data_IF_237367516071
#
_entry.id   IF_237367516071
#
_cell.length_a   1.000
_cell.length_b   1.000
_cell.length_c   1.000
_cell.angle_alpha   90.00
_cell.angle_beta   90.00
_cell.angle_gamma   90.00
#
_symmetry.space_group_name_H-M   'P 1'
#
loop_
_entity.id
_entity.type
_entity.pdbx_description
1 polymer ?
#
# COMPACT_ATOMS: atom_id res chain seq x y z
N UNK A 1 24.63 15.65 -10.93
CA UNK A 1 23.45 14.67 -10.00
C UNK A 1 23.51 14.28 -8.90
N UNK A 2 25.18 14.43 -8.18
CA UNK A 2 25.72 13.66 -6.77
C UNK A 2 25.66 15.06 -5.97
N UNK A 3 26.01 16.15 -6.66
CA UNK A 3 25.65 17.45 -5.77
C UNK A 3 25.01 18.05 -5.46
N UNK A 4 23.61 17.82 -6.55
CA UNK A 4 22.24 18.14 -6.49
C UNK A 4 21.38 17.70 -5.30
N UNK A 5 21.81 16.32 -5.49
CA UNK A 5 20.60 14.87 -4.62
C UNK A 5 21.47 15.61 -3.13
N UNK A 6 22.80 16.05 -3.00
CA UNK A 6 22.97 16.46 -1.17
C UNK A 6 22.31 17.57 -1.58
N UNK A 7 22.24 18.64 -2.33
CA UNK A 7 21.22 20.02 -2.11
C UNK A 7 20.13 19.62 -2.09
N UNK A 8 19.25 18.68 -2.63
CA UNK A 8 17.96 18.56 -1.88
C UNK A 8 17.80 17.96 -0.64
N UNK A 9 18.84 16.92 -0.37
CA UNK A 9 18.93 16.55 1.00
C UNK A 9 18.98 17.01 1.84
N UNK A 10 19.99 18.34 2.04
CA UNK A 10 20.48 19.54 2.78
C UNK A 10 19.02 20.47 3.15
N UNK A 11 18.27 20.45 2.33
CA UNK A 11 16.67 21.44 2.24
C UNK A 11 15.45 20.56 2.73
N UNK A 12 15.62 19.33 2.75
CA UNK A 12 14.93 18.47 2.85
C UNK A 12 14.34 18.93 4.72
N UNK A 13 13.48 19.04 5.61
CA UNK A 13 12.89 19.46 6.63
C UNK A 13 12.99 18.29 7.21
N UNK A 14 13.05 16.98 6.96
CA UNK A 14 12.83 15.69 7.75
C UNK A 14 14.36 14.88 7.04
N UNK A 15 15.19 15.22 8.17
CA UNK A 15 16.66 13.97 7.88
C UNK A 15 16.58 12.59 7.17
N UNK A 16 17.55 12.53 6.21
CA UNK A 16 17.33 11.45 5.16
C UNK A 16 18.01 10.52 6.38
N UNK A 17 16.88 9.00 5.94
CA UNK A 17 17.04 7.81 7.21
C UNK A 17 18.43 6.65 6.82
N UNK A 18 19.60 7.20 7.20
CA UNK A 18 20.59 6.00 6.92
C UNK A 18 20.64 4.91 7.40
N UNK A 19 19.94 3.93 6.65
CA UNK A 19 19.98 2.56 7.13
C UNK A 19 21.20 2.21 6.83
N UNK A 20 22.07 1.10 8.17
CA UNK A 20 23.05 0.87 8.21
C UNK A 20 23.70 -0.74 7.35
N UNK A 21 22.92 -1.10 7.10
CA UNK A 21 22.43 -2.39 6.10
C UNK A 21 21.47 -2.33 4.76
N UNK A 22 21.80 -2.72 3.56
CA UNK A 22 20.92 -2.35 2.50
C UNK A 22 19.79 -3.23 2.73
N UNK A 23 18.25 -3.18 2.53
CA UNK A 23 17.34 -3.50 2.21
C UNK A 23 17.37 -4.29 1.12
N UNK A 24 17.49 -6.06 1.35
CA UNK A 24 17.44 -7.14 0.79
C UNK A 24 16.02 -7.74 0.59
N UNK A 25 15.79 -8.51 0.17
CA UNK A 25 14.23 -9.47 0.39
C UNK A 25 13.91 -9.97 -0.84
N UNK A 26 12.90 -10.87 -0.39
CA UNK A 26 11.69 -11.44 -1.33
C UNK A 26 10.24 -10.81 -1.50
N UNK A 27 9.78 -10.84 -2.94
CA UNK A 27 8.89 -10.03 -2.71
C UNK A 27 7.63 -11.42 -3.71
N UNK A 28 6.51 -11.95 -3.46
CA UNK A 28 5.45 -12.73 -4.28
C UNK A 28 5.34 -12.18 -5.15
N UNK A 29 5.50 -10.47 -6.01
CA UNK A 29 4.77 -10.52 -7.08
C UNK A 29 5.01 -10.81 -8.43
N UNK A 30 6.65 -11.05 -8.47
CA UNK A 30 7.07 -11.51 -10.02
C UNK A 30 6.79 -12.68 -10.14
N UNK A 31 6.59 -13.38 -9.23
CA UNK A 31 6.05 -14.93 -9.47
C UNK A 31 4.67 -15.68 -9.64
N UNK A 32 4.26 -14.51 -8.33
CA UNK A 32 2.75 -15.08 -8.46
C UNK A 32 1.75 -14.21 -9.08
N UNK A 33 1.79 -12.51 -8.85
CA UNK A 33 1.35 -12.01 -8.80
C UNK A 33 -0.29 -11.82 -7.95
N UNK A 34 -1.48 -11.72 -7.98
CA UNK A 34 -2.25 -11.71 -7.29
C UNK A 34 -2.74 -12.87 -7.11
N UNK A 35 -2.00 -14.14 -7.57
CA UNK A 35 -2.92 -15.22 -7.35
C UNK A 35 -2.06 -16.01 -6.02
N UNK A 36 -2.29 -15.60 -4.78
CA UNK A 36 -1.50 -15.74 -3.88
C UNK A 36 -2.84 -16.73 -2.80
N UNK A 37 -2.07 -17.42 -2.09
CA UNK A 37 -2.96 -17.96 -1.24
C UNK A 37 -1.72 -18.20 0.35
N UNK A 38 -2.72 -18.56 1.37
CA UNK A 38 -1.52 -18.89 2.39
C UNK A 38 -0.84 -20.18 2.71
N UNK A 39 -1.34 -20.74 1.74
CA UNK A 39 -0.06 -21.93 1.38
C UNK A 39 0.63 -21.80 0.55
N UNK A 40 0.73 -21.15 -0.50
CA UNK A 40 1.54 -21.11 -1.36
C UNK A 40 2.70 -20.06 -1.32
N UNK A 41 2.00 -18.91 0.13
CA UNK A 41 3.18 -18.32 0.87
C UNK A 41 3.95 -19.00 1.57
N UNK A 42 3.26 -20.00 1.93
CA UNK A 42 4.27 -20.86 3.20
C UNK A 42 5.60 -21.30 2.43
N UNK A 43 4.81 -21.97 1.04
CA UNK A 43 5.72 -23.37 0.48
C UNK A 43 7.56 -21.73 -0.28
N UNK A 44 6.54 -20.62 -0.32
CA UNK A 44 7.86 -19.82 -0.83
C UNK A 44 8.81 -19.26 0.27
N UNK A 45 7.62 -19.25 1.71
CA UNK A 45 8.55 -18.85 2.76
C UNK A 45 9.79 -20.06 3.10
N UNK A 46 9.40 -21.33 2.69
CA UNK A 46 10.25 -22.11 3.45
C UNK A 46 11.32 -22.87 1.66
N UNK A 47 11.38 -22.21 0.89
CA UNK A 47 11.79 -21.78 -0.09
C UNK A 47 13.01 -20.94 0.16
N UNK A 48 12.61 -19.81 0.44
CA UNK A 48 13.35 -18.46 0.49
C UNK A 48 14.71 -18.81 1.88
N UNK A 49 14.12 -19.25 2.73
CA UNK A 49 14.88 -19.85 4.19
C UNK A 49 15.91 -20.54 3.51
N UNK A 50 15.21 -22.15 3.02
CA UNK A 50 16.48 -23.18 2.61
C UNK A 50 17.49 -22.75 1.48
N UNK A 51 17.18 -21.58 0.51
CA UNK A 51 18.44 -20.58 -0.01
C UNK A 51 19.20 -20.05 0.71
N UNK A 52 18.24 -18.79 1.24
CA UNK A 52 19.05 -17.69 2.42
C UNK A 52 20.12 -18.79 3.00
N UNK A 53 20.01 -19.70 3.77
CA UNK A 53 21.01 -20.54 4.74
C UNK A 53 21.90 -21.03 4.19
N UNK A 54 21.32 -21.59 2.64
CA UNK A 54 22.67 -22.82 2.01
C UNK A 54 23.50 -21.89 1.29
N UNK A 55 23.01 -21.08 1.05
CA UNK A 55 23.81 -20.01 -0.04
C UNK A 55 24.30 -18.50 0.80
N UNK A 56 23.97 -18.32 2.67
CA UNK A 56 24.48 -17.54 3.38
C UNK A 56 23.93 -16.19 2.04
N UNK A 57 22.77 -16.16 1.64
CA UNK A 57 22.31 -14.76 1.50
C UNK A 57 21.85 -13.62 2.36
N UNK A 58 22.37 -12.62 1.90
CA UNK A 58 21.58 -11.19 2.94
C UNK A 58 20.03 -11.36 2.69
N UNK A 59 19.04 -12.19 2.75
CA UNK A 59 17.76 -12.15 2.37
C UNK A 59 17.05 -11.53 3.78
N UNK A 60 16.88 -10.78 3.69
CA UNK A 60 16.35 -10.02 5.35
C UNK A 60 14.77 -9.64 5.20
N UNK A 61 14.47 -9.19 4.46
CA UNK A 61 12.89 -9.21 4.34
C UNK A 61 11.60 -10.24 3.35
N UNK A 62 10.80 -10.21 3.83
CA UNK A 62 10.11 -11.30 3.20
C UNK A 62 8.75 -10.64 3.15
N UNK A 63 8.35 -10.38 1.99
CA UNK A 63 7.21 -9.20 1.51
C UNK A 63 6.30 -9.96 0.82
N UNK A 64 4.95 -10.04 1.50
CA UNK A 64 3.66 -10.46 0.46
C UNK A 64 3.44 -8.97 -0.08
N UNK A 65 3.17 -9.37 -1.42
CA UNK A 65 2.65 -8.93 -2.60
C UNK A 65 0.87 -8.28 -2.77
N UNK A 66 0.55 -8.00 -3.63
CA UNK A 66 -1.03 -7.60 -3.67
C UNK A 66 -1.28 -9.02 -3.71
N UNK A 67 -3.27 -9.14 -3.29
CA UNK A 67 -3.58 -10.43 -3.62
C UNK A 67 -3.76 -10.97 -2.13
N UNK A 68 -3.61 -10.66 -1.24
CA UNK A 68 -4.26 -10.52 0.07
C UNK A 68 -5.77 -10.30 0.79
N UNK A 69 -5.50 -8.77 -0.18
CA UNK A 69 -6.87 -8.26 0.28
C UNK A 69 -7.92 -8.41 -0.84
N UNK A 70 -9.35 -8.01 -0.10
CA UNK A 70 -10.28 -8.29 -1.11
C UNK A 70 -10.52 -7.60 -2.68
N UNK A 71 -10.52 -6.38 -2.48
CA UNK A 71 -10.78 -5.28 -3.29
C UNK A 71 -9.18 -3.79 -2.63
N UNK A 72 -9.04 -2.79 -3.72
CA UNK A 72 -8.77 -1.60 -3.37
C UNK A 72 -9.11 -1.10 -2.27
N UNK A 73 -8.87 -0.32 -1.15
CA UNK A 73 -9.56 0.07 -0.04
C UNK A 73 -10.24 -0.79 0.94
N UNK A 74 -10.10 -1.92 0.65
CA UNK A 74 -10.84 -2.78 1.82
C UNK A 74 -9.88 -3.24 2.53
N UNK A 75 -8.77 -2.79 3.20
CA UNK A 75 -7.24 -2.86 3.62
C UNK A 75 -7.34 -3.87 4.86
N UNK A 76 -8.49 -3.77 5.96
CA UNK A 76 -8.94 -4.32 7.22
C UNK A 76 -9.32 -5.67 6.93
N UNK A 77 -9.55 -5.88 5.40
CA UNK A 77 -10.01 -7.46 5.23
C UNK A 77 -8.87 -8.13 4.77
N UNK A 78 -9.67 -9.11 4.85
CA UNK A 78 -8.40 -10.63 4.06
C UNK A 78 -9.26 -11.34 3.48
N UNK A 79 -8.90 -11.87 1.93
CA UNK A 79 -9.81 -12.68 1.42
C UNK A 79 -9.58 -14.00 1.89
N UNK A 80 -10.67 -14.67 1.24
CA UNK A 80 -10.76 -16.44 1.81
C UNK A 80 -9.45 -17.74 1.70
N UNK A 81 -8.73 -17.30 0.92
CA UNK A 81 -8.06 -17.77 0.42
C UNK A 81 -6.47 -17.90 1.82
N UNK A 82 -6.66 -16.72 2.67
CA UNK A 82 -5.76 -16.49 3.87
C UNK A 82 -6.93 -16.70 5.08
N UNK A 83 -7.55 -18.41 5.24
CA UNK A 83 -8.59 -18.70 6.20
C UNK A 83 -8.30 -17.90 7.92
N UNK A 84 -6.88 -18.17 8.18
CA UNK A 84 -6.34 -17.24 9.33
C UNK A 84 -5.83 -15.92 9.66
N UNK A 85 -6.44 -15.37 8.05
CA UNK A 85 -5.73 -13.80 8.41
C UNK A 85 -4.17 -13.87 8.16
N UNK A 86 -3.88 -13.15 8.48
CA UNK A 86 -2.31 -12.16 7.68
C UNK A 86 -1.43 -12.24 9.39
N UNK A 87 -1.98 -12.41 10.32
CA UNK A 87 -1.16 -12.43 11.78
C UNK A 87 -0.34 -13.53 11.58
N UNK A 88 -0.86 -14.81 11.85
CA UNK A 88 0.21 -16.25 12.06
C UNK A 88 1.06 -16.31 10.46
N UNK A 89 0.40 -15.93 9.28
CA UNK A 89 1.93 -15.70 8.44
C UNK A 89 2.72 -14.55 8.80
N UNK A 90 2.71 -13.36 9.24
CA UNK A 90 3.44 -12.57 9.71
C UNK A 90 4.58 -12.74 10.98
N UNK A 91 3.88 -13.77 11.66
CA UNK A 91 4.61 -14.42 12.19
C UNK A 91 5.69 -15.66 12.63
N UNK A 92 4.61 -16.58 11.87
CA UNK A 92 5.75 -17.69 10.96
C UNK A 92 7.16 -16.54 10.17
N UNK A 93 6.77 -15.67 9.20
CA UNK A 93 7.82 -15.02 8.55
C UNK A 93 8.52 -14.96 9.79
N UNK A 94 8.24 -14.12 10.42
CA UNK A 94 9.38 -13.25 11.96
C UNK A 94 9.86 -14.50 12.73
N UNK A 95 9.09 -15.51 12.65
CA UNK A 95 9.96 -17.19 13.25
C UNK A 95 11.58 -17.58 12.14
N UNK A 96 11.04 -17.60 11.03
CA UNK A 96 11.83 -17.87 10.09
C UNK A 96 12.89 -16.79 9.65
N UNK A 97 13.37 -16.21 10.53
CA UNK A 97 14.53 -15.11 10.24
C UNK A 97 14.08 -13.95 9.52
N UNK A 98 13.06 -13.92 9.00
CA UNK A 98 12.83 -12.72 8.00
C UNK A 98 11.60 -11.32 8.98
N UNK A 99 12.09 -10.40 8.20
CA UNK A 99 11.24 -8.97 8.76
C UNK A 99 9.82 -8.93 7.68
N UNK A 100 9.10 -9.39 8.43
CA UNK A 100 7.94 -9.61 7.51
C UNK A 100 7.19 -8.14 7.15
N UNK A 101 6.79 -8.45 5.51
CA UNK A 101 6.82 -7.19 5.16
C UNK A 101 4.99 -7.37 3.81
N UNK A 102 4.31 -6.42 3.81
CA UNK A 102 2.95 -6.37 3.44
C UNK A 102 3.04 -5.16 2.21
N UNK A 103 2.60 -5.07 0.83
CA UNK A 103 2.13 -4.55 0.28
C UNK A 103 0.42 -3.08 0.57
N UNK A 104 0.75 -2.26 -0.02
CA UNK A 104 -0.51 -1.43 -0.07
C UNK A 104 -0.34 -0.26 -0.68
N UNK A 105 -1.77 -0.05 -1.60
CA UNK A 105 -1.80 1.16 -2.15
C UNK A 105 -2.33 2.41 -1.28
N UNK A 106 -2.03 3.09 -0.80
CA UNK A 106 -3.11 3.71 0.14
C UNK A 106 -4.00 4.95 -0.43
N UNK A 107 -3.79 5.37 -1.07
CA UNK A 107 -4.45 5.86 -1.56
C UNK A 107 -5.47 5.73 -3.15
N UNK A 108 -6.00 4.16 -3.51
CA UNK A 108 -6.32 3.67 -4.72
C UNK A 108 -7.63 3.00 -3.88
N UNK A 109 -8.46 3.41 -4.05
CA UNK A 109 -10.23 2.63 -4.08
C UNK A 109 -10.99 2.29 -5.25
N UNK A 110 -11.61 1.12 -5.16
CA UNK A 110 -11.57 0.38 -6.44
C UNK A 110 -13.43 0.64 -5.80
N UNK A 111 -14.08 0.47 -7.23
CA UNK A 111 -15.55 1.35 -7.23
C UNK A 111 -16.34 0.00 -6.47
N UNK A 112 -16.00 -0.97 -7.13
CA UNK A 112 -16.50 -2.36 -5.78
C UNK A 112 -15.93 -2.75 -4.08
N UNK A 113 -15.00 -2.19 -3.66
CA UNK A 113 -14.93 -1.83 -2.81
C UNK A 113 -15.95 -1.42 -1.42
N UNK A 114 -16.10 -2.14 -0.36
CA UNK A 114 -16.58 -1.86 0.50
C UNK A 114 -16.95 -0.42 0.93
N UNK A 115 -15.36 -0.03 0.86
CA UNK A 115 -15.07 1.37 1.36
C UNK A 115 -16.19 2.30 0.98
N UNK A 116 -16.05 1.91 -0.80
CA UNK A 116 -16.67 2.95 -1.69
C UNK A 116 -17.83 2.86 -1.62
N UNK A 117 -18.44 1.60 -1.31
CA UNK A 117 -19.99 1.59 -1.17
C UNK A 117 -20.75 2.59 0.01
N UNK A 118 -19.51 2.47 1.63
CA UNK A 118 -20.16 2.83 2.66
C UNK A 118 -19.98 3.97 2.32
N UNK A 119 -18.87 4.61 2.06
CA UNK A 119 -18.48 5.96 1.79
C UNK A 119 -18.04 6.68 0.32
N UNK A 120 -18.85 6.92 0.25
CA UNK A 120 -18.88 6.64 -1.48
C UNK A 120 -18.04 8.84 -1.76
N UNK A 121 -17.78 9.62 -0.56
CA UNK A 121 -17.76 10.52 -0.09
C UNK A 121 -16.47 11.05 0.05
N UNK A 122 -16.08 10.04 0.42
CA UNK A 122 -14.37 9.78 0.58
C UNK A 122 -12.98 9.56 -0.57
N UNK A 123 -14.09 10.15 -1.59
CA UNK A 123 -12.77 9.74 -2.74
C UNK A 123 -13.17 11.02 -3.49
N UNK A 124 -11.91 11.69 -4.07
CA UNK A 124 -11.89 13.00 -4.59
C UNK A 124 -13.19 13.09 -5.72
N UNK A 125 -13.60 14.32 -5.75
CA UNK A 125 -14.39 14.68 -7.12
C UNK A 125 -13.96 15.23 -8.01
N UNK A 126 -14.37 14.86 -9.54
CA UNK A 126 -14.05 15.76 -10.61
C UNK A 126 -14.81 16.92 -10.64
N UNK A 127 -14.46 18.24 -10.46
CA UNK A 127 -15.20 19.48 -10.85
C UNK A 127 -15.87 19.76 -12.12
N UNK A 128 -15.40 19.13 -13.20
CA UNK A 128 -16.00 18.79 -14.54
C UNK A 128 -17.38 18.32 -14.39
N UNK A 129 -17.75 16.87 -13.94
CA UNK A 129 -18.23 15.62 -13.75
C UNK A 129 -19.10 15.81 -12.55
N UNK A 130 -19.05 16.74 -11.83
CA UNK A 130 -19.47 16.39 -10.64
C UNK A 130 -19.94 15.34 -9.36
N UNK A 131 -18.96 14.55 -9.85
CA UNK A 131 -18.69 13.13 -9.50
C UNK A 131 -17.50 12.87 -9.05
N UNK A 132 -17.51 11.81 -8.59
CA UNK A 132 -16.46 10.87 -8.29
C UNK A 132 -14.79 11.19 -9.33
N UNK A 133 -13.86 11.64 -8.77
CA UNK A 133 -12.70 11.82 -9.92
C UNK A 133 -12.49 10.00 -10.19
N UNK A 134 -12.50 9.59 -11.14
CA UNK A 134 -12.19 8.44 -11.88
C UNK A 134 -10.43 8.66 -12.17
N UNK A 135 -9.50 7.69 -11.69
CA UNK A 135 -7.75 7.66 -11.92
C UNK A 135 -7.77 6.42 -12.75
N UNK A 136 -7.95 5.67 -12.69
CA UNK A 136 -8.18 4.22 -13.52
C UNK A 136 -9.57 4.03 -14.43
N UNK A 137 -9.37 3.31 -15.25
CA UNK A 137 -10.42 2.90 -16.01
C UNK A 137 -10.07 1.36 -16.47
N UNK A 138 -10.77 0.23 -15.95
CA UNK A 138 -10.29 -1.04 -17.14
C UNK A 138 -11.65 -1.76 -17.16
N UNK A 139 -12.41 -1.03 -18.29
CA UNK A 139 -13.47 -2.20 -18.62
C UNK A 139 -13.15 -3.27 -19.41
N UNK A 140 -13.73 -4.60 -18.91
CA UNK A 140 -13.59 -5.93 -19.17
C UNK A 140 -12.29 -6.23 -19.08
N UNK A 141 -11.44 -6.05 -17.58
CA UNK A 141 -9.92 -6.40 -17.85
C UNK A 141 -10.36 -6.74 -15.97
N UNK A 142 -9.86 -8.04 -15.95
CA UNK A 142 -9.50 -8.67 -14.54
C UNK A 142 -8.31 -8.04 -13.98
N UNK A 143 -8.17 -7.21 -13.49
CA UNK A 143 -6.77 -6.31 -13.35
C UNK A 143 -6.52 -6.70 -11.62
N UNK A 144 -5.37 -7.27 -11.32
CA UNK A 144 -4.76 -7.44 -9.76
C UNK A 144 -5.73 -8.49 -9.00
N UNK A 145 -6.41 -9.30 -9.85
CA UNK A 145 -7.61 -10.21 -8.89
C UNK A 145 -8.71 -9.49 -8.43
N UNK A 146 -8.78 -8.32 -8.88
CA UNK A 146 -10.04 -7.46 -8.51
C UNK A 146 -10.69 -7.02 -9.18
N UNK A 147 -12.21 -7.10 -9.18
CA UNK A 147 -13.66 -6.64 -10.14
C UNK A 147 -13.68 -5.01 -10.08
N UNK A 148 -13.12 -4.25 -9.44
CA UNK A 148 -13.32 -2.85 -9.82
C UNK A 148 -12.76 -2.59 -11.05
N UNK A 149 -13.60 -2.03 -11.89
CA UNK A 149 -13.54 -1.47 -13.34
C UNK A 149 -12.77 -0.25 -13.10
N UNK A 150 -13.47 0.64 -12.49
CA UNK A 150 -12.83 1.92 -11.91
C UNK A 150 -12.32 2.17 -10.49
N UNK A 151 -11.11 2.92 -10.22
CA UNK A 151 -10.50 3.00 -9.35
C UNK A 151 -10.40 4.82 -9.20
N UNK A 152 -10.64 4.77 -8.03
CA UNK A 152 -10.55 6.29 -7.39
C UNK A 152 -9.65 6.81 -6.67
N UNK A 153 -9.58 7.68 -6.13
CA UNK A 153 -8.32 8.64 -4.99
C UNK A 153 -9.19 8.88 -3.69
N UNK A 154 -8.07 8.02 -2.61
CA UNK A 154 -8.77 8.21 -1.59
C UNK A 154 -8.70 9.61 -1.15
N UNK A 155 -9.91 10.78 -0.67
CA UNK A 155 -9.59 12.01 -0.23
C UNK A 155 -8.96 12.10 1.06
N UNK A 156 -7.56 12.27 0.78
CA UNK A 156 -6.58 12.18 2.77
C UNK A 156 -7.18 13.38 3.25
N UNK A 157 -7.71 14.46 3.01
CA UNK A 157 -8.29 15.77 3.60
C UNK A 157 -9.37 15.39 4.25
N UNK A 158 -10.49 14.47 3.94
CA UNK A 158 -11.39 13.73 4.58
C UNK A 158 -11.40 13.40 5.76
N UNK A 159 -10.96 13.75 7.05
CA UNK A 159 -10.54 13.22 8.66
C UNK A 159 -11.18 12.22 8.39
N UNK A 160 -12.10 11.39 8.25
CA UNK A 160 -12.48 10.42 8.48
C UNK A 160 -11.57 8.97 7.70
N UNK A 161 -11.97 9.76 6.45
CA UNK A 161 -10.91 8.48 5.21
C UNK A 161 -9.10 8.79 5.65
N UNK A 162 -8.98 9.67 6.15
CA UNK A 162 -7.45 9.66 6.89
C UNK A 162 -7.36 8.85 8.14
N UNK A 163 -8.52 9.12 8.83
CA UNK A 163 -8.30 8.51 10.13
C UNK A 163 -8.50 6.51 9.93
N UNK A 164 -9.39 6.35 8.74
CA UNK A 164 -9.13 5.04 8.29
C UNK A 164 -8.05 4.13 7.94
N UNK A 165 -7.32 5.34 7.37
CA UNK A 165 -6.17 4.75 6.57
C UNK A 165 -5.07 4.63 7.51
N UNK A 166 -5.06 5.46 8.77
CA UNK A 166 -4.24 5.47 9.41
C UNK A 166 -4.57 4.25 10.38
N UNK A 167 -5.63 3.95 11.03
CA UNK A 167 -6.35 2.73 11.47
C UNK A 167 -5.63 1.35 10.52
N UNK A 168 -5.29 1.15 9.08
CA UNK A 168 -5.14 0.44 8.29
C UNK A 168 -3.46 0.17 9.09
N UNK A 169 -2.80 1.39 9.01
CA UNK A 169 -1.73 1.31 9.38
C UNK A 169 -1.14 0.66 10.55
N UNK A 170 -2.11 0.98 11.49
CA UNK A 170 -1.66 0.26 13.00
C UNK A 170 -2.29 -0.83 13.42
N UNK A 171 -3.50 -1.05 12.50
CA UNK A 171 -3.78 -2.94 12.71
C UNK A 171 -2.59 -3.45 11.88
N UNK A 172 -2.25 -3.03 10.58
CA UNK A 172 -1.32 -3.84 10.12
C UNK A 172 0.20 -3.85 10.90
N UNK A 173 0.90 -2.99 11.69
CA UNK A 173 1.84 -3.12 12.46
C UNK A 173 1.51 -3.62 13.67
N UNK A 174 1.10 -3.75 14.79
CA UNK A 174 0.85 -3.46 15.61
C UNK A 174 0.00 -4.76 15.73
N UNK A 175 -1.33 -5.42 15.43
CA UNK A 175 -2.48 -5.99 15.41
C UNK A 175 -1.65 -7.33 14.61
N UNK A 176 -1.14 -7.57 13.58
CA UNK A 176 -0.34 -8.41 12.31
C UNK A 176 0.95 -8.60 11.82
N UNK A 177 1.49 -7.73 12.28
CA UNK A 177 2.84 -7.26 13.13
C UNK A 177 4.12 -7.31 11.63
N UNK A 178 3.32 -6.89 10.90
CA UNK A 178 3.95 -6.01 9.57
C UNK A 178 5.12 -5.13 9.98
N UNK A 179 6.41 -5.05 9.45
CA UNK A 179 7.27 -4.51 9.72
C UNK A 179 8.21 -3.65 8.49
N UNK A 180 7.92 -4.37 7.57
CA UNK A 180 8.33 -3.51 6.08
C UNK A 180 6.72 -3.34 5.36
N UNK A 181 6.78 -1.92 4.85
CA UNK A 181 5.70 -1.37 3.98
C UNK A 181 6.28 -0.98 2.92
N UNK A 182 5.56 -1.74 1.70
CA UNK A 182 5.73 -1.17 0.46
C UNK A 182 4.43 -0.47 0.28
N UNK A 183 4.48 0.85 0.12
CA UNK A 183 3.62 1.78 -0.50
C UNK A 183 3.74 2.26 -1.81
N UNK A 184 2.77 1.50 -2.42
CA UNK A 184 2.44 2.31 -4.32
C UNK A 184 1.50 3.18 -4.28
N UNK A 185 1.79 3.22 -5.60
CA UNK A 185 0.50 4.48 -6.77
C UNK A 185 0.39 5.41 -5.71
N UNK A 186 1.30 5.90 -4.23
CA UNK A 186 1.28 7.12 -4.25
C UNK A 186 0.84 8.54 -4.57
N UNK A 187 1.47 8.74 -5.77
CA UNK A 187 1.35 9.53 -6.95
C UNK A 187 -0.16 10.04 -6.86
N UNK A 188 -1.15 9.60 -6.61
CA UNK A 188 -2.59 9.25 -7.08
C UNK A 188 -2.92 11.04 -5.96
N UNK A 189 -2.66 10.65 -4.86
CA UNK A 189 -2.09 11.91 -4.04
C UNK A 189 -1.94 13.17 -4.21
N UNK A 190 -1.09 13.18 -5.12
CA UNK A 190 -0.23 14.66 -5.76
C UNK A 190 -0.70 14.99 -7.11
N UNK A 191 -1.40 13.95 -8.15
CA UNK A 191 -1.69 14.44 -9.37
C UNK A 191 -2.80 15.70 -9.49
N UNK A 192 -3.76 15.72 -9.38
CA UNK A 192 -4.79 16.79 -9.85
C UNK A 192 -4.28 17.91 -9.13
N UNK A 193 -4.77 18.87 -9.54
CA UNK A 193 -4.70 20.34 -9.12
C UNK A 193 -5.98 20.66 -8.87
N UNK A 194 -6.46 22.67 -8.56
CA UNK A 194 -7.89 22.23 -7.97
C UNK A 194 -8.26 22.89 -9.73
N UNK A 195 -8.28 23.05 -10.75
CA UNK A 195 -8.83 22.85 -11.80
C UNK A 195 -9.40 21.56 -12.00
N UNK A 196 -9.43 20.35 -11.87
CA UNK A 196 -9.85 19.32 -11.74
C UNK A 196 -10.10 18.47 -10.46
N UNK A 197 -9.36 18.54 -9.44
CA UNK A 197 -9.79 17.56 -8.16
C UNK A 197 -10.69 18.85 -7.78
N UNK A 198 -11.67 18.16 -6.74
CA UNK A 198 -12.26 19.20 -5.79
C UNK A 198 -12.19 17.85 -4.66
N UNK A 199 -11.57 18.33 -3.47
CA UNK A 199 -11.08 17.63 -2.54
C UNK A 199 -11.76 18.29 -1.09
N UNK A 200 -12.09 17.09 -0.35
CA UNK A 200 -12.94 17.79 1.01
C UNK A 200 -13.01 18.83 2.08
N UNK A 201 -11.66 18.81 2.00
CA UNK A 201 -10.84 20.19 3.04
C UNK A 201 -10.13 21.11 1.52
N UNK A 202 -10.74 22.18 1.43
CA UNK A 202 -10.06 22.70 0.36
C UNK A 202 -9.01 23.89 0.60
N UNK A 203 -8.26 23.98 0.06
CA UNK A 203 -6.88 25.25 0.68
C UNK A 203 -5.39 24.85 0.68
N UNK A 204 -5.24 23.15 0.68
CA UNK A 204 -4.46 22.33 0.69
C UNK A 204 -3.81 22.20 -0.73
N UNK A 205 -2.41 22.57 -0.89
CA UNK A 205 -2.02 21.79 -2.79
C UNK A 205 -2.07 20.50 -2.66
N UNK A 206 -2.08 19.77 -3.66
CA UNK A 206 -1.66 18.66 -4.02
C UNK A 206 -0.29 18.03 -3.07
N UNK A 207 0.47 18.86 -3.08
CA UNK A 207 1.77 18.08 -2.24
C UNK A 207 1.68 18.03 -1.08
N UNK A 208 0.98 19.27 -0.28
CA UNK A 208 0.39 18.87 1.32
C UNK A 208 -0.30 17.83 1.76
N UNK A 209 -1.52 17.38 0.79
CA UNK A 209 -2.02 16.26 0.98
C UNK A 209 -1.56 15.18 0.67
N UNK A 210 -0.09 14.70 -0.08
CA UNK A 210 0.90 13.90 -0.67
C UNK A 210 1.45 13.65 0.74
N UNK A 211 1.66 14.25 1.59
CA UNK A 211 2.70 14.69 2.12
C UNK A 211 2.35 14.18 3.50
N UNK A 212 1.11 14.74 4.08
CA UNK A 212 -0.14 14.31 4.83
C UNK A 212 0.27 12.91 5.18
N UNK A 213 0.03 12.18 3.99
CA UNK A 213 -0.36 10.68 4.22
C UNK A 213 1.28 10.29 4.06
N UNK A 214 2.36 10.52 3.13
CA UNK A 214 3.52 10.49 3.87
C UNK A 214 3.94 10.56 5.07
N UNK A 215 3.53 11.45 5.80
CA UNK A 215 4.15 11.78 7.08
C UNK A 215 3.41 10.84 8.33
N UNK A 216 2.27 10.52 8.25
CA UNK A 216 0.97 9.71 8.68
C UNK A 216 1.64 8.17 8.83
N UNK A 217 2.46 8.14 7.78
CA UNK A 217 3.01 6.40 7.53
C UNK A 217 4.43 6.73 8.10
N UNK A 218 5.01 7.25 8.20
CA UNK A 218 6.25 7.44 8.90
C UNK A 218 6.31 7.30 10.35
#
# INVERSE_FOLDING_TARGET
>A
MRDWAHLVAAASPIPWRHLPVRVTGWCSWYNLYASITEENIREHLRGAAAVRDAESLPLRVFQIDDGFTPEMGDWLDVKPQFPRGMKPLLDEIRAAGFVPGLWIAPFVVGNRSRLYQEHPDWVVHDRQTDGPLVQMRFYGEFRWHKRSEEYYILDATHPDALDYLRRVFQVWRYDWGCEYFKTDFMFFGAEYGPERARWHTPGMTRIEVWRQVALMIR
#
